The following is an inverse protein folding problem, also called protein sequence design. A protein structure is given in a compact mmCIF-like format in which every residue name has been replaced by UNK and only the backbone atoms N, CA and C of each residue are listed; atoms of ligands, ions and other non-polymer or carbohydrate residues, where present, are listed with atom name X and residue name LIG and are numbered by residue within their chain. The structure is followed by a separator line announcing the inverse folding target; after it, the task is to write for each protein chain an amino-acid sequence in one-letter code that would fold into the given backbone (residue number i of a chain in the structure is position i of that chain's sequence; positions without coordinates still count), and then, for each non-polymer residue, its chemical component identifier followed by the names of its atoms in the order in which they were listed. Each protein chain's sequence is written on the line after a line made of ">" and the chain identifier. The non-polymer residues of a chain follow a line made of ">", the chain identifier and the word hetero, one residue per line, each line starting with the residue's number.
data_IF_286891960559
#
_entry.id   IF_286891960559
#
_cell.length_a   1.000
_cell.length_b   1.000
_cell.length_c   1.000
_cell.angle_alpha   90.00
_cell.angle_beta   90.00
_cell.angle_gamma   90.00
#
_symmetry.space_group_name_H-M   'P 1'
#
loop_
_entity.id
_entity.type
_entity.pdbx_description
1 polymer ?
#
# COMPACT_ATOMS: atom_id res chain seq x y z
N UNK A 1 11.47 -20.00 5.36
CA UNK A 1 11.17 -19.59 4.64
C UNK A 1 10.58 -19.06 3.70
N UNK A 2 9.76 -18.92 2.57
CA UNK A 2 9.61 -18.88 0.89
C UNK A 2 8.62 -17.38 0.72
N UNK A 3 8.44 -17.42 -0.67
CA UNK A 3 7.44 -16.13 -1.00
C UNK A 3 6.13 -16.58 -1.03
N UNK A 4 4.79 -16.36 -0.81
CA UNK A 4 3.56 -16.85 -0.54
C UNK A 4 3.63 -17.34 1.21
N UNK A 5 4.43 -17.43 1.77
CA UNK A 5 4.28 -18.23 3.11
C UNK A 5 3.66 -17.34 3.74
N UNK A 6 2.22 -17.29 4.58
CA UNK A 6 2.11 -16.82 5.88
C UNK A 6 2.66 -17.13 6.95
N UNK A 7 3.11 -15.92 7.68
CA UNK A 7 3.98 -16.25 8.71
C UNK A 7 3.47 -15.35 9.97
N UNK A 8 3.25 -15.48 11.59
CA UNK A 8 2.83 -14.77 12.31
C UNK A 8 4.23 -13.78 12.72
N UNK A 9 4.30 -12.80 13.07
CA UNK A 9 4.72 -11.24 13.38
C UNK A 9 3.95 -10.23 14.01
N UNK A 10 4.41 -10.18 15.63
CA UNK A 10 4.26 -9.10 16.46
C UNK A 10 2.94 -9.96 16.50
N UNK A 11 1.34 -9.06 16.51
CA UNK A 11 0.05 -9.45 16.03
C UNK A 11 -0.29 -9.65 15.23
N UNK A 12 0.25 -9.84 14.33
CA UNK A 12 -0.77 -9.95 12.54
C UNK A 12 0.07 -11.17 12.08
N UNK A 13 -0.54 -11.51 10.98
CA UNK A 13 -0.25 -12.48 10.02
C UNK A 13 0.16 -11.39 9.02
N UNK A 14 0.84 -11.82 8.10
CA UNK A 14 2.00 -11.59 7.17
C UNK A 14 2.20 -12.52 5.90
N UNK A 15 2.21 -11.96 4.65
CA UNK A 15 2.18 -12.76 3.57
C UNK A 15 3.63 -12.44 3.25
N UNK A 16 4.58 -13.19 2.83
CA UNK A 16 6.05 -13.29 2.49
C UNK A 16 5.96 -13.18 1.02
N UNK A 17 6.41 -11.42 0.65
CA UNK A 17 6.41 -11.09 -0.74
C UNK A 17 7.42 -11.33 -1.54
N UNK A 18 8.92 -10.83 -1.12
CA UNK A 18 10.11 -11.00 -1.54
C UNK A 18 11.25 -11.75 0.18
N UNK A 19 12.58 -11.83 -0.86
CA UNK A 19 13.26 -12.75 0.23
C UNK A 19 14.76 -12.39 0.08
N UNK A 20 15.99 -11.45 1.36
CA UNK A 20 17.08 -11.30 0.44
C UNK A 20 17.78 -12.25 1.29
N UNK A 21 19.34 -12.15 1.91
CA UNK A 21 19.86 -12.70 2.28
C UNK A 21 19.84 -12.60 3.60
N UNK A 22 19.23 -11.43 4.50
CA UNK A 22 19.35 -11.84 5.90
C UNK A 22 17.94 -11.07 6.33
N UNK A 23 17.02 -11.07 5.35
CA UNK A 23 15.36 -10.30 5.73
C UNK A 23 14.51 -10.89 4.66
N UNK A 24 13.31 -10.54 5.16
CA UNK A 24 12.26 -10.81 4.10
C UNK A 24 11.44 -9.62 3.99
N UNK A 25 10.35 -9.47 2.82
CA UNK A 25 9.61 -8.43 2.72
C UNK A 25 8.81 -9.15 2.93
N UNK A 26 7.52 -8.42 4.06
CA UNK A 26 6.43 -8.51 4.04
C UNK A 26 5.54 -7.94 4.21
N UNK A 27 4.28 -8.16 3.92
CA UNK A 27 2.36 -7.72 3.68
C UNK A 27 1.71 -7.99 5.22
N UNK A 28 1.00 -7.11 5.42
CA UNK A 28 0.10 -8.26 6.17
C UNK A 28 -1.14 -9.27 5.37
N UNK A 29 -1.64 -10.17 5.94
CA UNK A 29 -2.47 -10.82 5.28
C UNK A 29 -3.80 -10.23 4.97
N UNK A 30 -4.21 -9.44 6.19
CA UNK A 30 -5.30 -8.76 6.18
C UNK A 30 -5.11 -7.27 6.18
N UNK A 31 -6.24 -6.36 6.09
CA UNK A 31 -6.21 -4.70 6.48
C UNK A 31 -7.06 -4.89 7.77
N UNK A 32 -5.64 -3.85 8.42
CA UNK A 32 -5.12 -4.17 9.79
C UNK A 32 -6.37 -2.96 10.79
N UNK A 33 -6.78 -1.86 9.46
CA UNK A 33 -7.46 -1.06 10.28
C UNK A 33 -7.92 -0.06 9.13
N UNK A 34 -9.23 0.51 9.02
CA UNK A 34 -9.43 1.60 8.19
C UNK A 34 -8.83 3.39 8.64
N UNK A 35 -7.94 4.09 8.01
CA UNK A 35 -7.86 5.54 8.26
C UNK A 35 -7.51 6.11 7.29
N UNK A 36 -7.66 7.84 7.21
CA UNK A 36 -7.40 8.19 6.06
C UNK A 36 -6.16 8.25 5.98
N UNK A 37 -5.39 8.81 4.54
CA UNK A 37 -4.16 9.09 4.08
C UNK A 37 -3.80 9.84 4.80
N UNK A 38 -4.26 10.82 5.06
CA UNK A 38 -4.06 12.46 5.44
C UNK A 38 -5.38 12.93 6.46
N UNK A 39 -4.99 13.91 7.21
CA UNK A 39 -6.29 14.60 8.06
C UNK A 39 -6.21 15.95 7.47
N UNK A 40 -5.99 16.59 6.78
CA UNK A 40 -6.45 17.76 5.92
C UNK A 40 -6.11 17.64 4.04
N UNK A 41 -7.04 18.76 3.71
CA UNK A 41 -7.46 18.52 2.72
C UNK A 41 -6.34 19.13 1.69
N UNK A 42 -5.00 18.91 1.89
CA UNK A 42 -4.08 19.52 1.04
C UNK A 42 -2.99 19.02 0.44
N UNK A 43 -2.59 19.21 -0.50
CA UNK A 43 -1.51 18.01 -1.40
C UNK A 43 -0.97 17.65 -0.33
N UNK A 44 -0.62 16.82 -1.03
CA UNK A 44 0.56 15.81 0.30
C UNK A 44 0.71 14.63 -0.72
N UNK A 45 2.42 14.30 -0.41
CA UNK A 45 3.35 13.22 -0.60
C UNK A 45 3.18 12.08 0.51
N UNK A 46 3.85 11.68 0.17
CA UNK A 46 4.07 9.91 1.02
C UNK A 46 4.82 10.55 2.41
N UNK A 47 6.09 11.12 1.91
CA UNK A 47 7.01 11.50 2.89
C UNK A 47 6.32 12.65 3.79
N UNK A 48 4.92 12.96 3.82
CA UNK A 48 4.50 13.92 4.86
C UNK A 48 3.25 13.54 5.30
N UNK A 49 2.37 12.95 4.50
CA UNK A 49 1.58 12.44 4.75
C UNK A 49 0.99 11.40 6.30
N UNK A 50 0.11 11.88 6.91
CA UNK A 50 -0.86 11.57 8.60
C UNK A 50 -0.39 10.07 8.41
N UNK A 51 -0.61 8.92 7.45
CA UNK A 51 -0.96 7.68 7.64
C UNK A 51 0.92 7.11 7.33
N UNK A 52 1.80 8.08 6.95
CA UNK A 52 3.18 7.09 7.11
C UNK A 52 4.16 7.62 8.02
N UNK A 53 3.07 8.92 9.21
CA UNK A 53 3.78 9.25 10.68
C UNK A 53 3.22 8.22 11.67
N UNK A 54 1.75 7.69 11.12
CA UNK A 54 1.23 6.76 12.39
C UNK A 54 1.94 5.95 11.99
N UNK A 55 2.63 5.35 10.70
CA UNK A 55 2.80 4.22 10.46
C UNK A 55 4.08 3.99 11.64
N UNK A 56 5.04 5.05 11.04
CA UNK A 56 6.15 5.12 11.95
C UNK A 56 6.36 5.29 13.34
N UNK A 57 5.22 5.64 13.93
CA UNK A 57 4.97 6.12 14.94
C UNK A 57 4.37 5.02 15.72
N UNK A 58 3.08 5.52 15.99
CA UNK A 58 2.04 4.59 16.88
C UNK A 58 1.67 3.46 16.86
N UNK A 59 1.87 2.80 15.60
CA UNK A 59 1.81 1.42 14.98
C UNK A 59 2.97 0.96 15.23
N UNK A 60 4.02 1.30 14.75
CA UNK A 60 5.40 0.70 14.99
C UNK A 60 5.61 0.21 16.74
N UNK A 61 5.16 1.17 17.29
CA UNK A 61 5.40 1.25 18.83
C UNK A 61 4.18 0.24 19.30
N UNK A 62 3.42 -0.39 19.03
CA UNK A 62 2.73 -1.29 19.10
C UNK A 62 3.74 -3.34 19.20
N UNK A 63 5.17 -2.70 18.38
CA UNK A 63 5.67 -3.63 18.44
C UNK A 63 6.65 -4.05 19.46
N UNK A 64 6.73 -5.18 20.31
CA UNK A 64 7.58 -5.52 21.20
C UNK A 64 9.22 -5.00 20.73
N UNK A 65 9.71 -4.46 21.85
CA UNK A 65 11.54 -4.38 21.70
C UNK A 65 12.29 -5.49 21.16
N UNK A 66 11.97 -6.65 21.47
CA UNK A 66 12.38 -7.84 20.63
C UNK A 66 11.73 -7.72 18.76
N UNK A 67 10.87 -7.60 18.76
CA UNK A 67 10.41 -7.38 17.18
C UNK A 67 10.69 -6.07 16.60
N UNK A 68 10.94 -4.97 17.23
CA UNK A 68 11.35 -4.44 17.00
C UNK A 68 13.19 -4.09 16.17
N UNK A 69 13.97 -4.89 16.97
CA UNK A 69 15.27 -5.35 16.61
C UNK A 69 15.45 -5.86 15.41
N UNK A 70 14.52 -6.64 14.52
CA UNK A 70 13.99 -7.25 14.00
C UNK A 70 13.43 -6.16 12.66
N UNK A 71 13.05 -5.43 12.57
CA UNK A 71 12.26 -4.60 11.39
C UNK A 71 13.52 -3.50 10.97
N UNK A 72 13.95 -3.97 9.62
CA UNK A 72 15.13 -3.08 9.40
C UNK A 72 14.26 -2.15 8.81
N UNK A 73 14.67 -0.91 8.89
CA UNK A 73 14.44 0.37 8.51
C UNK A 73 15.07 0.23 6.58
N UNK A 74 14.63 0.59 5.68
CA UNK A 74 14.78 1.42 4.31
C UNK A 74 14.37 2.12 3.58
N UNK A 75 14.90 2.65 2.63
CA UNK A 75 15.10 3.94 1.87
C UNK A 75 13.91 3.44 0.81
N UNK A 76 12.70 4.00 0.52
CA UNK A 76 11.40 3.80 0.20
C UNK A 76 12.14 5.17 -1.51
N UNK A 77 11.70 4.57 -2.55
CA UNK A 77 11.80 5.74 -3.37
C UNK A 77 10.50 5.79 -4.15
N UNK A 78 9.61 7.60 -4.17
CA UNK A 78 8.83 7.61 -4.49
C UNK A 78 9.06 8.36 -5.56
N UNK A 79 8.61 7.88 -6.92
CA UNK A 79 8.63 8.15 -8.23
C UNK A 79 7.44 8.44 -8.02
N UNK A 80 6.94 9.42 -9.20
CA UNK A 80 5.79 10.34 -9.88
C UNK A 80 4.83 9.30 -10.11
N UNK A 81 3.72 9.65 -10.02
CA UNK A 81 2.33 8.61 -10.74
C UNK A 81 2.29 8.45 -12.04
N UNK A 82 2.74 7.43 -12.81
CA UNK A 82 3.59 7.03 -14.26
C UNK A 82 2.34 7.84 -15.27
N UNK A 83 1.54 8.04 -14.94
CA UNK A 83 -0.08 8.27 -15.76
C UNK A 83 -0.17 9.74 -15.73
N UNK A 84 0.03 10.74 -14.53
CA UNK A 84 -0.58 11.75 -14.39
C UNK A 84 0.66 12.86 -13.96
N UNK A 85 1.74 12.23 -13.80
CA UNK A 85 3.63 13.62 -13.33
C UNK A 85 3.02 13.69 -12.04
N UNK A 86 1.93 13.26 -11.70
CA UNK A 86 1.55 13.75 -10.12
C UNK A 86 3.06 13.71 -9.28
N UNK A 87 3.71 14.48 -8.63
CA UNK A 87 4.97 14.31 -7.88
C UNK A 87 4.82 13.25 -6.18
N UNK A 88 5.63 12.49 -6.71
CA UNK A 88 5.84 11.20 -5.65
C UNK A 88 6.47 11.87 -3.94
N UNK A 89 6.88 13.55 -4.26
CA UNK A 89 7.83 13.77 -3.05
C UNK A 89 9.16 13.30 -2.81
N UNK A 90 10.06 13.56 -1.88
CA UNK A 90 11.12 13.05 -1.64
C UNK A 90 11.33 11.65 -1.15
N UNK A 91 12.50 10.71 -1.31
CA UNK A 91 12.91 9.33 -0.96
C UNK A 91 12.56 9.51 0.34
N UNK A 92 11.63 8.29 1.33
CA UNK A 92 11.65 8.64 3.10
C UNK A 92 12.68 7.38 3.30
N UNK A 93 13.19 7.42 4.44
CA UNK A 93 13.45 5.89 4.98
C UNK A 93 12.56 5.89 6.33
N UNK A 94 11.83 4.54 5.99
CA UNK A 94 10.50 3.88 6.67
C UNK A 94 11.29 2.66 7.09
N UNK A 95 10.63 2.39 8.58
CA UNK A 95 10.47 1.06 9.31
C UNK A 95 9.33 0.12 8.96
N UNK A 96 8.03 0.84 8.86
CA UNK A 96 6.28 0.49 8.08
C UNK A 96 6.17 1.65 7.17
N UNK A 97 5.89 0.86 6.11
CA UNK A 97 5.55 1.25 4.78
C UNK A 97 4.07 0.68 4.00
N UNK A 98 3.78 1.66 3.21
CA UNK A 98 2.58 1.24 2.18
C UNK A 98 3.82 0.37 0.60
N UNK A 99 2.86 -0.15 0.09
CA UNK A 99 3.48 -0.61 -1.24
C UNK A 99 3.30 0.65 -2.14
N UNK A 100 4.05 0.85 -3.02
CA UNK A 100 3.86 1.49 -4.27
C UNK A 100 2.85 0.78 -5.56
N UNK A 101 2.80 1.85 -6.64
CA UNK A 101 2.33 1.26 -7.77
C UNK A 101 2.80 0.30 -8.52
N UNK A 102 4.57 -0.11 -8.35
CA UNK A 102 5.23 -0.41 -9.37
C UNK A 102 5.51 -1.63 -7.91
N UNK A 103 5.51 -1.79 -6.97
CA UNK A 103 5.54 -2.83 -6.61
C UNK A 103 4.15 -3.95 -6.09
N UNK A 104 2.99 -3.16 -6.55
CA UNK A 104 1.62 -3.85 -6.52
C UNK A 104 1.37 -4.36 -8.17
N UNK A 105 2.01 -3.66 -9.34
CA UNK A 105 1.37 -3.70 -10.21
C UNK A 105 2.47 -4.59 -10.83
N UNK A 106 4.09 -4.23 -10.53
CA UNK A 106 5.43 -5.28 -11.82
C UNK A 106 5.76 -6.18 -10.58
N UNK A 107 6.04 -5.91 -9.32
CA UNK A 107 6.93 -6.82 -8.52
C UNK A 107 6.32 -7.79 -7.61
N UNK A 108 5.60 -7.60 -6.91
CA UNK A 108 5.09 -8.78 -5.81
C UNK A 108 3.45 -9.58 -6.00
N UNK A 109 2.82 -9.50 -6.85
CA UNK A 109 1.34 -9.87 -7.11
C UNK A 109 1.55 -9.75 -8.66
N UNK A 110 2.60 -10.62 -9.49
CA UNK A 110 2.43 -10.84 -10.97
C UNK A 110 2.90 -9.40 -11.45
N UNK A 111 3.51 -9.57 -12.61
CA UNK A 111 3.64 -8.63 -13.77
C UNK A 111 2.63 -7.74 -14.57
N UNK A 112 2.05 -7.11 -14.40
CA UNK A 112 1.04 -6.44 -15.46
C UNK A 112 2.06 -5.10 -15.57
N UNK A 113 3.52 -4.89 -15.49
CA UNK A 113 4.12 -3.80 -16.02
C UNK A 113 3.33 -3.21 -17.70
N UNK A 114 3.56 -3.91 -18.48
CA UNK A 114 2.15 -3.96 -19.81
C UNK A 114 1.47 -2.78 -19.95
N UNK A 115 0.73 -2.79 -18.44
CA UNK A 115 -0.27 -2.20 -18.16
C UNK A 115 -0.32 -0.86 -17.97
N UNK A 116 0.67 -1.11 -16.79
CA UNK A 116 1.45 0.87 -16.06
C UNK A 116 1.94 1.24 -17.43
N UNK A 117 2.72 1.16 -17.78
CA UNK A 117 4.05 1.53 -18.61
C UNK A 117 3.46 2.29 -20.06
N UNK A 118 2.17 0.88 -20.87
CA UNK A 118 1.69 0.86 -22.18
C UNK A 118 0.25 1.59 -21.93
N UNK A 119 -0.64 1.82 -21.34
CA UNK A 119 -1.41 1.87 -21.05
C UNK A 119 -2.67 2.76 -22.09
N UNK A 120 -3.43 1.87 -22.62
CA UNK A 120 -4.58 1.99 -23.76
C UNK A 120 -5.03 3.41 -23.70
N UNK A 121 -5.44 4.14 -24.52
CA UNK A 121 -5.97 5.71 -24.98
C UNK A 121 -7.42 5.68 -23.64
N UNK A 122 -7.95 4.31 -23.76
CA UNK A 122 -9.13 4.15 -22.83
C UNK A 122 -9.07 4.27 -21.18
N UNK A 123 -8.07 3.80 -20.59
CA UNK A 123 -7.76 3.57 -19.66
C UNK A 123 -7.24 4.89 -19.04
N UNK A 124 -8.12 6.17 -19.09
CA UNK A 124 -8.00 7.00 -17.95
C UNK A 124 -8.44 6.84 -16.49
N UNK A 125 -9.26 5.80 -15.57
CA UNK A 125 -9.41 5.92 -14.59
C UNK A 125 -9.32 4.38 -13.49
N UNK A 126 -8.84 3.86 -14.09
CA UNK A 126 -8.62 2.11 -13.96
C UNK A 126 -7.52 1.53 -14.32
N UNK A 127 -7.08 0.16 -13.62
CA UNK A 127 -5.99 -0.21 -13.92
C UNK A 127 -6.90 -1.22 -14.91
N UNK A 128 -6.41 -2.19 -15.99
CA UNK A 128 -7.48 -3.25 -16.62
C UNK A 128 -8.11 -4.38 -15.85
N UNK A 129 -9.46 -3.92 -15.76
CA UNK A 129 -10.08 -4.67 -14.99
C UNK A 129 -10.17 -6.29 -15.05
N UNK A 130 -9.56 -6.61 -16.19
CA UNK A 130 -9.15 -8.37 -16.53
C UNK A 130 -8.14 -8.19 -16.27
N UNK A 131 -6.94 -7.37 -15.34
CA UNK A 131 -5.22 -8.23 -15.79
C UNK A 131 -5.91 -9.43 -14.27
N UNK A 132 -4.77 -10.74 -14.96
CA UNK A 132 -4.96 -11.90 -14.68
C UNK A 132 -4.56 -11.51 -13.00
N UNK A 133 -3.71 -10.77 -13.19
CA UNK A 133 -2.89 -10.25 -11.29
C UNK A 133 -4.04 -9.66 -10.39
N UNK A 134 -5.10 -9.59 -10.66
CA UNK A 134 -6.04 -8.15 -9.75
C UNK A 134 -6.71 -9.49 -8.69
N UNK A 135 -7.08 -10.68 -8.81
CA UNK A 135 -6.97 -11.70 -7.78
C UNK A 135 -6.26 -11.58 -6.50
N UNK A 136 -4.93 -11.61 -7.23
CA UNK A 136 -3.52 -11.30 -6.20
C UNK A 136 -3.61 -10.29 -5.08
N UNK A 137 -4.30 -9.12 -5.47
CA UNK A 137 -4.06 -7.75 -4.76
C UNK A 137 -5.41 -7.60 -3.73
N UNK A 138 -6.23 -8.46 -3.88
CA UNK A 138 -7.70 -8.56 -3.39
C UNK A 138 -7.17 -8.64 -1.46
N UNK A 139 -7.80 -8.07 -0.74
CA UNK A 139 -7.64 -7.75 0.60
C UNK A 139 -8.75 -7.53 1.60
N UNK A 140 -8.60 -8.30 2.59
CA UNK A 140 -10.35 -8.61 3.36
C UNK A 140 -9.86 -7.45 4.78
N UNK A 141 -10.77 -7.23 5.53
CA UNK A 141 -10.47 -6.64 6.53
C UNK A 141 -10.36 -7.53 7.80
N UNK A 142 -9.61 -7.64 8.87
CA UNK A 142 -9.02 -8.22 9.79
C UNK A 142 -10.73 -8.61 10.78
N UNK A 143 -11.01 -7.32 11.17
CA UNK A 143 -12.26 -7.29 11.94
C UNK A 143 -13.66 -7.50 11.34
N UNK A 144 -14.35 -7.71 10.04
CA UNK A 144 -15.55 -7.69 9.74
C UNK A 144 -15.76 -8.71 9.17
N UNK A 145 -16.02 -10.00 9.48
CA UNK A 145 -16.01 -11.12 8.84
C UNK A 145 -15.12 -11.39 7.74
N UNK A 146 -13.92 -11.27 7.64
CA UNK A 146 -13.26 -11.21 6.21
C UNK A 146 -13.80 -10.29 5.33
N UNK A 147 -14.71 -9.47 5.13
CA UNK A 147 -14.92 -8.77 4.10
C UNK A 147 -14.00 -7.56 3.30
N UNK A 148 -14.38 -7.80 2.12
CA UNK A 148 -13.35 -7.31 1.19
C UNK A 148 -13.41 -6.12 0.69
N UNK A 149 -12.06 -5.33 0.83
CA UNK A 149 -12.06 -4.06 1.12
C UNK A 149 -10.87 -3.56 0.15
N UNK A 150 -11.41 -2.06 0.03
CA UNK A 150 -10.04 -1.59 -0.54
C UNK A 150 -8.88 -0.71 0.15
N UNK A 151 -7.52 -0.57 -0.07
CA UNK A 151 -6.85 -0.24 0.36
C UNK A 151 -5.37 0.44 -0.20
N UNK A 152 -5.02 1.78 0.53
CA UNK A 152 -4.38 2.03 0.26
C UNK A 152 -2.79 1.73 -0.05
N UNK A 153 -2.11 2.38 -1.11
CA UNK A 153 -0.52 2.62 -1.71
C UNK A 153 -0.24 3.86 -1.08
N UNK A 154 1.22 3.51 -1.41
CA UNK A 154 1.88 5.54 -1.13
C UNK A 154 2.04 6.35 -2.21
N UNK A 155 2.06 5.38 -3.77
CA UNK A 155 2.40 6.35 -4.81
C UNK A 155 0.68 7.45 -5.04
N UNK A 156 0.86 8.60 -5.17
CA UNK A 156 0.23 9.53 -5.04
C UNK A 156 -1.32 9.45 -6.37
N UNK A 157 -2.04 10.22 -6.49
CA UNK A 157 -2.82 10.29 -7.80
C UNK A 157 -2.82 11.03 -8.91
N UNK A 158 -3.83 11.22 -9.11
CA UNK A 158 -3.90 12.07 -10.31
C UNK A 158 -3.42 13.59 -10.10
N UNK A 159 -3.79 14.02 -8.30
CA UNK A 159 -3.56 15.93 -8.26
C UNK A 159 -3.14 15.00 -6.80
N UNK A 160 -2.02 15.97 -5.89
CA UNK A 160 -1.41 15.71 -4.96
C UNK A 160 -2.62 15.40 -3.23
N UNK A 161 -3.87 16.08 -3.75
CA UNK A 161 -4.81 15.49 -2.68
C UNK A 161 -5.90 14.20 -2.73
N UNK A 162 -5.06 13.52 -3.72
CA UNK A 162 -4.91 12.05 -4.17
C UNK A 162 -4.07 10.80 -3.98
N UNK A 163 -4.52 10.18 -3.38
CA UNK A 163 -3.68 8.65 -3.38
C UNK A 163 -3.70 7.70 -4.09
N UNK A 164 -3.18 6.76 -4.83
CA UNK A 164 -3.57 5.70 -5.15
C UNK A 164 -3.64 4.41 -4.67
N UNK A 165 -4.61 3.60 -4.97
CA UNK A 165 -5.64 2.30 -4.03
C UNK A 165 -5.79 1.09 -4.67
N UNK A 166 -5.70 -0.03 -4.12
CA UNK A 166 -6.21 -0.91 -4.71
C UNK A 166 -7.85 -1.01 -4.15
N UNK A 167 -8.60 -1.43 -5.26
CA UNK A 167 -9.43 -1.64 -4.94
C UNK A 167 -10.13 -2.69 -4.54
N UNK A 168 -11.76 -3.05 -4.31
CA UNK A 168 -12.16 -4.45 -3.47
C UNK A 168 -11.86 -5.79 -4.44
N UNK A 169 -11.81 -5.58 -5.80
CA UNK A 169 -11.90 -6.27 -6.76
C UNK A 169 -10.15 -6.38 -7.60
N UNK A 170 -9.36 -6.13 -6.54
CA UNK A 170 -8.04 -5.97 -6.84
C UNK A 170 -7.05 -5.29 -8.11
N UNK A 171 -8.16 -4.14 -8.83
CA UNK A 171 -8.13 -3.43 -9.95
C UNK A 171 -6.94 -2.28 -9.24
N UNK A 172 -6.04 -1.74 -9.74
CA UNK A 172 -5.46 -0.49 -9.17
C UNK A 172 -6.12 0.94 -9.74
N UNK A 173 -6.38 1.47 -8.65
CA UNK A 173 -7.47 2.80 -9.11
C UNK A 173 -6.23 3.95 -9.10
N UNK A 174 -5.29 4.06 -10.33
CA UNK A 174 -4.65 4.67 -10.43
C UNK A 174 -4.62 5.90 -10.29
N UNK A 175 -5.73 6.88 -10.74
CA UNK A 175 -6.47 8.40 -10.40
C UNK A 175 -6.45 8.60 -9.27
N UNK A 176 -6.43 7.46 -8.33
CA UNK A 176 -6.82 7.96 -6.82
C UNK A 176 -7.83 8.22 -6.09
N UNK A 177 -7.52 7.72 -4.47
CA UNK A 177 -8.92 8.50 -3.87
C UNK A 177 -8.31 9.57 -2.98
N UNK A 178 -9.79 10.37 -2.78
CA UNK A 178 -9.71 11.69 -1.73
C UNK A 178 -8.97 10.91 -0.53
N UNK A 179 -7.74 11.74 0.20
CA UNK A 179 -6.81 11.10 1.15
C UNK A 179 -7.56 11.62 2.26
N UNK A 180 -8.51 12.12 2.77
CA UNK A 180 -9.11 12.00 4.18
C UNK A 180 -10.12 10.84 3.99
N UNK A 181 -11.10 10.73 3.41
CA UNK A 181 -11.65 9.38 3.03
C UNK A 181 -12.24 8.52 1.97
N UNK A 182 -11.42 8.88 1.07
CA UNK A 182 -11.39 7.58 -0.16
C UNK A 182 -12.91 8.40 -0.83
N UNK A 183 -14.00 7.37 -0.89
CA UNK A 183 -14.87 7.97 -1.14
C UNK A 183 -15.84 8.83 -0.35
N UNK A 184 -16.12 10.80 -1.31
CA UNK A 184 -16.81 11.48 -0.37
C UNK A 184 -18.48 11.46 -0.58
N UNK A 185 -18.86 10.65 -1.36
CA UNK A 185 -20.52 10.30 -1.30
C UNK A 185 -21.04 9.88 0.23
N UNK A 186 -20.85 8.72 0.78
CA UNK A 186 -21.20 8.50 2.07
C UNK A 186 -20.29 8.70 3.71
N UNK A 187 -19.30 9.46 3.38
CA UNK A 187 -18.61 9.88 4.73
C UNK A 187 -17.62 8.65 5.15
N UNK A 188 -18.63 7.59 4.66
CA UNK A 188 -17.91 6.19 5.48
C UNK A 188 -16.90 5.37 4.92
N UNK A 189 -16.13 5.34 3.66
CA UNK A 189 -15.47 4.43 3.26
C UNK A 189 -14.50 4.80 3.45
N UNK A 190 -13.73 5.05 4.73
CA UNK A 190 -12.49 5.25 4.82
C UNK A 190 -11.20 3.77 4.59
N UNK A 191 -9.99 4.36 3.54
CA UNK A 191 -8.98 3.33 3.19
C UNK A 191 -8.31 2.31 4.33
N UNK A 192 -8.11 1.26 3.71
CA UNK A 192 -7.81 0.19 4.55
C UNK A 192 -6.49 0.48 4.58
N UNK A 193 -5.62 0.04 5.65
CA UNK A 193 -4.43 0.00 5.71
C UNK A 193 -3.72 -1.69 5.84
N UNK A 194 -2.78 -1.46 4.95
CA UNK A 194 -2.49 -2.67 4.77
C UNK A 194 -0.17 -2.83 4.93
N UNK A 195 -0.06 -2.66 6.28
CA UNK A 195 1.64 -2.37 6.07
C UNK A 195 2.25 -3.42 5.47
N UNK A 196 3.55 -3.46 5.48
CA UNK A 196 4.63 -3.55 4.69
C UNK A 196 5.92 -3.42 5.30
N UNK A 197 6.36 -4.39 5.69
CA UNK A 197 7.99 -4.10 6.39
C UNK A 197 9.09 -5.12 5.80
N UNK A 198 10.54 -5.11 6.40
CA UNK A 198 11.78 -5.95 5.68
C UNK A 198 12.12 -6.33 7.04
N UNK A 199 11.41 -7.63 7.37
CA UNK A 199 12.31 -8.83 8.50
C UNK A 199 13.31 -9.63 8.28
N UNK A 200 14.26 -8.90 9.55
CA UNK A 200 15.38 -9.88 9.55
C UNK A 200 14.97 -11.34 10.34
N UNK A 201 15.89 -12.07 9.95
CA UNK A 201 15.40 -13.80 10.39
C UNK A 201 17.47 -14.45 10.38
#
# INVERSE_FOLDING_TARGET
>A
MQVGNIIEFGKYDWIVLDIKKDRALIITEHIVEQRPYHDAYTEVTWADCALRKYLNGDFYDEFSMADKLRISPVVNKNPNNEWYGTSGGADTEDRIFLLSMEDAACQYFGDSSSLLYNPRKNQRYWFERKDKNNSKRVATLESNNKQVWWWWIRTPGRVGVKAVYIHGDGNIGIQGNNILKGNIADGKCTGGVRPALWLRY
#
